data_IF_205677894973
#
_entry.id   IF_205677894973
#
_cell.length_a   1.000
_cell.length_b   1.000
_cell.length_c   1.000
_cell.angle_alpha   90.00
_cell.angle_beta   90.00
_cell.angle_gamma   90.00
#
_symmetry.space_group_name_H-M   'P 1'
#
loop_
_entity.id
_entity.type
_entity.pdbx_description
1 polymer ?
#
# COMPACT_ATOMS: atom_id res chain seq x y z
N UNK A 1 4.39 -25.61 7.88
CA UNK A 1 4.17 -24.06 6.51
C UNK A 1 3.75 -23.42 6.80
N UNK A 2 4.53 -22.63 6.62
CA UNK A 2 3.91 -21.07 6.58
C UNK A 2 4.83 -20.36 5.79
N UNK A 3 3.81 -19.74 5.17
CA UNK A 3 4.08 -18.20 3.92
C UNK A 3 3.89 -17.10 3.85
N UNK A 4 4.34 -16.40 3.65
CA UNK A 4 4.88 -14.65 3.98
C UNK A 4 4.10 -13.95 3.00
N UNK A 5 3.18 -13.09 2.67
CA UNK A 5 3.56 -12.26 1.27
C UNK A 5 4.22 -11.41 1.39
N UNK A 6 4.71 -10.99 0.66
CA UNK A 6 5.65 -9.68 0.74
C UNK A 6 5.29 -8.44 -0.56
N UNK A 7 5.29 -7.24 -0.59
CA UNK A 7 4.83 -6.07 -1.55
C UNK A 7 3.48 -6.40 -2.11
N UNK A 8 3.61 -6.07 -3.34
CA UNK A 8 1.97 -6.22 -4.07
C UNK A 8 1.22 -4.82 -3.18
N UNK A 9 1.61 -4.16 -2.61
CA UNK A 9 0.41 -3.20 -2.33
C UNK A 9 -0.22 -1.86 -2.35
N UNK A 10 0.56 -1.34 -3.40
CA UNK A 10 0.01 -0.44 -4.66
C UNK A 10 0.53 -0.11 -6.20
N UNK A 11 0.05 0.10 -7.07
CA UNK A 11 0.17 0.15 -8.46
C UNK A 11 1.26 1.48 -8.47
N UNK A 12 2.49 0.67 -8.76
CA UNK A 12 3.62 1.99 -9.38
C UNK A 12 3.65 2.53 -10.59
N UNK A 13 2.66 2.35 -11.61
CA UNK A 13 2.57 2.25 -12.87
C UNK A 13 1.12 2.90 -13.25
N UNK A 14 0.32 2.81 -12.18
CA UNK A 14 -1.17 3.54 -12.61
C UNK A 14 -1.34 4.56 -11.05
N UNK A 15 -2.10 3.82 -10.22
CA UNK A 15 -2.17 4.46 -8.72
C UNK A 15 -1.44 5.64 -8.08
N UNK A 16 -0.81 5.28 -7.67
CA UNK A 16 0.61 6.07 -7.11
C UNK A 16 1.16 6.84 -7.64
N UNK A 17 1.51 6.74 -8.84
CA UNK A 17 2.49 8.09 -9.84
C UNK A 17 1.81 9.33 -10.13
N UNK A 18 -0.10 8.18 -10.48
CA UNK A 18 -1.02 9.35 -11.25
C UNK A 18 -2.53 9.15 -10.90
N UNK A 19 -2.81 8.88 -9.92
CA UNK A 19 -4.15 8.50 -9.34
C UNK A 19 -3.83 10.17 -8.19
N UNK A 20 -5.35 10.03 -7.30
CA UNK A 20 -4.92 10.66 -6.35
C UNK A 20 -4.78 10.58 -5.26
N UNK A 21 -4.71 11.16 -4.48
CA UNK A 21 -4.41 10.62 -2.32
C UNK A 21 -5.20 9.60 -1.84
N UNK A 22 -6.38 9.98 -2.55
CA UNK A 22 -7.68 8.64 -1.91
C UNK A 22 -8.09 7.86 -2.76
N UNK A 23 -8.07 7.56 -4.06
CA UNK A 23 -6.94 6.26 -5.07
C UNK A 23 -6.24 5.57 -4.23
N UNK A 24 -5.36 6.11 -3.95
CA UNK A 24 -4.05 5.39 -3.22
C UNK A 24 -4.39 4.90 -1.81
N UNK A 25 -5.29 5.53 -1.15
CA UNK A 25 -5.97 4.97 0.09
C UNK A 25 -6.38 4.00 0.07
N UNK A 26 -7.35 3.98 -0.76
CA UNK A 26 -8.98 2.71 -1.29
C UNK A 26 -7.46 1.95 -1.66
N UNK A 27 -6.85 1.95 -2.82
CA UNK A 27 -6.19 0.72 -3.08
C UNK A 27 -5.19 0.22 -2.16
N UNK A 28 -4.57 0.93 -1.25
CA UNK A 28 -3.85 0.28 -0.21
C UNK A 28 -4.37 -0.51 1.01
N UNK A 29 -5.37 0.49 1.47
CA UNK A 29 -6.32 -0.33 2.57
C UNK A 29 -7.40 -2.19 1.70
N UNK A 30 -7.58 -1.96 0.55
CA UNK A 30 -8.06 -3.30 0.14
C UNK A 30 -6.97 -4.58 0.23
N UNK A 31 -5.65 -4.13 0.02
CA UNK A 31 -4.62 -4.75 -0.55
C UNK A 31 -4.11 -5.46 0.79
N UNK A 32 -4.26 -4.49 2.37
CA UNK A 32 -4.01 -4.84 3.69
C UNK A 32 -5.32 -5.13 4.09
N UNK A 33 -6.27 -5.25 3.43
CA UNK A 33 -7.78 -5.88 3.90
C UNK A 33 -7.83 -7.65 3.16
N UNK A 34 -7.41 -7.87 1.82
CA UNK A 34 -7.39 -8.92 1.58
C UNK A 34 -5.81 -9.75 2.09
N UNK A 35 -5.06 -9.42 2.41
CA UNK A 35 -3.67 -9.93 2.71
C UNK A 35 -3.23 -9.79 4.31
N UNK A 36 -3.89 -8.64 4.98
CA UNK A 36 -2.76 -8.23 5.94
C UNK A 36 -3.93 -8.98 7.40
N UNK A 37 -5.24 -9.38 7.13
CA UNK A 37 -5.86 -9.53 8.61
C UNK A 37 -5.85 -10.82 9.51
N UNK A 38 -4.91 -11.70 9.31
CA UNK A 38 -4.53 -12.98 9.56
C UNK A 38 -2.71 -12.45 9.87
N UNK A 39 -2.05 -11.76 9.58
CA UNK A 39 -0.62 -11.98 9.94
C UNK A 39 -0.26 -12.12 8.26
N UNK A 40 1.12 -11.81 8.15
CA UNK A 40 2.26 -13.13 7.43
C UNK A 40 2.18 -12.42 6.10
N UNK A 41 1.86 -11.04 6.25
CA UNK A 41 2.48 -9.94 5.00
C UNK A 41 2.83 -9.10 5.55
N UNK A 42 3.97 -8.34 4.30
CA UNK A 42 4.76 -7.42 4.50
C UNK A 42 3.98 -6.32 4.01
N UNK A 43 4.06 -5.58 3.93
CA UNK A 43 3.67 -4.36 2.96
C UNK A 43 4.91 -3.88 2.07
N UNK A 44 4.61 -4.06 1.29
CA UNK A 44 5.78 -3.02 -0.06
C UNK A 44 4.90 -2.37 -1.25
N UNK A 45 5.35 -1.64 -2.12
CA UNK A 45 4.70 -1.24 -3.14
C UNK A 45 4.89 -2.43 -4.31
N UNK A 46 3.71 -2.74 -5.71
CA UNK A 46 3.99 -3.62 -6.68
C UNK A 46 5.64 -3.55 -7.02
N UNK A 47 6.07 -2.29 -7.16
CA UNK A 47 7.49 -2.37 -7.78
C UNK A 47 8.06 -0.78 -7.52
N UNK A 48 9.22 -0.78 -7.30
CA UNK A 48 10.00 0.68 -7.03
C UNK A 48 9.25 1.93 -7.25
N UNK A 49 9.25 2.81 -6.13
CA UNK A 49 8.73 4.22 -6.49
C UNK A 49 9.24 4.63 -8.01
N UNK A 50 8.70 5.64 -8.28
CA UNK A 50 9.09 6.36 -9.72
C UNK A 50 9.60 7.92 -8.99
N UNK A 51 10.72 8.42 -9.70
CA UNK A 51 10.61 10.33 -10.05
C UNK A 51 9.63 10.85 -10.36
N UNK A 52 8.95 11.76 -9.74
CA UNK A 52 7.87 12.11 -9.64
C UNK A 52 6.46 11.45 -9.39
N UNK A 53 6.56 10.82 -8.37
CA UNK A 53 5.75 10.43 -7.41
C UNK A 53 5.15 11.46 -6.67
N UNK A 54 4.20 11.93 -6.71
CA UNK A 54 3.66 12.49 -6.13
C UNK A 54 3.52 12.86 -4.09
N UNK A 55 3.73 13.73 -3.78
CA UNK A 55 4.21 13.40 -2.25
C UNK A 55 3.04 12.78 -1.58
N UNK A 56 1.85 13.94 -1.45
CA UNK A 56 0.49 13.43 -1.18
C UNK A 56 0.23 12.10 -1.19
N UNK A 57 0.76 11.22 -2.51
CA UNK A 57 0.43 9.76 -2.91
C UNK A 57 1.44 8.96 -2.09
N UNK A 58 2.68 9.72 -1.70
CA UNK A 58 3.18 8.67 -0.70
C UNK A 58 2.94 8.64 0.74
N UNK A 59 2.68 9.84 1.09
CA UNK A 59 2.13 10.47 2.34
C UNK A 59 0.76 9.63 2.47
N UNK A 60 -0.20 9.57 1.58
CA UNK A 60 -1.35 8.44 1.64
C UNK A 60 -1.13 7.07 2.11
N UNK A 61 -0.31 6.52 1.07
CA UNK A 61 0.10 5.27 1.13
C UNK A 61 0.70 4.94 2.51
N UNK A 62 1.46 5.70 3.15
CA UNK A 62 1.99 5.68 4.63
C UNK A 62 1.43 5.58 5.56
N UNK A 63 0.41 6.62 5.36
CA UNK A 63 -0.53 6.78 6.78
C UNK A 63 -1.71 5.54 6.66
N UNK A 64 -2.01 5.36 5.22
CA UNK A 64 -2.94 4.08 5.52
C UNK A 64 -2.68 2.71 6.21
N UNK A 65 -1.30 2.59 5.72
CA UNK A 65 -0.68 1.38 6.50
C UNK A 65 -0.26 1.55 8.13
N UNK A 66 -0.07 2.78 8.31
CA UNK A 66 0.22 2.81 9.76
C UNK A 66 -1.21 2.97 10.36
N UNK A 67 -2.37 3.35 9.84
CA UNK A 67 -3.65 3.47 10.53
C UNK A 67 -4.04 1.94 10.35
N UNK A 68 -3.87 1.24 9.23
CA UNK A 68 -4.17 -0.25 9.45
C UNK A 68 -3.35 -0.93 10.54
N UNK A 69 -2.47 -0.65 10.88
CA UNK A 69 -1.36 -1.26 11.98
C UNK A 69 -1.96 -1.12 13.25
N UNK A 70 -2.51 0.85 13.83
CA UNK A 70 -2.77 0.89 14.72
C UNK A 70 -4.01 0.39 14.72
N UNK A 71 -4.63 0.07 14.50
CA UNK A 71 -6.20 -0.86 14.26
C UNK A 71 -6.16 -2.06 14.55
N UNK A 72 -4.98 -2.98 14.82
CA UNK A 72 -5.09 -3.86 14.73
C UNK A 72 -4.65 -4.57 15.97
#
# INVERSE_FOLDING_TARGET
DRITFWGGGVDTQKTLPFGTAEEVRKEVASRLKIFGESGGYVFNTIHNLQAATPLENVEAMIETVSAFNNNL
#
